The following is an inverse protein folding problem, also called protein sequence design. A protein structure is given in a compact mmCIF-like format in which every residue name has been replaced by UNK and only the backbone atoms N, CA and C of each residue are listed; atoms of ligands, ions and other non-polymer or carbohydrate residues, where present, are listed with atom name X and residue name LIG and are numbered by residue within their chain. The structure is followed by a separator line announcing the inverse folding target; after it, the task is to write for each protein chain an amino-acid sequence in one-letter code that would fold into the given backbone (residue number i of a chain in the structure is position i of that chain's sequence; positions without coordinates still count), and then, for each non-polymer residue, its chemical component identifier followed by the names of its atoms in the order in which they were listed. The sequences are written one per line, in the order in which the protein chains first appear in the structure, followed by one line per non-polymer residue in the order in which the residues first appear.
data_IF_430369961998
#
_entry.id   IF_430369961998
#
_cell.length_a   1.000
_cell.length_b   1.000
_cell.length_c   1.000
_cell.angle_alpha   90.00
_cell.angle_beta   90.00
_cell.angle_gamma   90.00
#
_symmetry.space_group_name_H-M   'P 1'
#
loop_
_entity.id
_entity.type
_entity.pdbx_description
1 polymer ?
#
# COMPACT_ATOMS: atom_id res chain seq x y z
N UNK A 1 3.82 -25.03 -2.21
CA UNK A 1 3.34 -24.38 -2.97
C UNK A 1 4.00 -22.83 -3.38
N UNK A 2 4.88 -22.88 -4.24
CA UNK A 2 5.44 -21.52 -4.23
C UNK A 2 4.13 -20.31 -4.80
N UNK A 3 3.96 -19.16 -3.82
CA UNK A 3 3.12 -18.67 -4.29
C UNK A 3 3.34 -17.27 -5.30
N UNK A 4 2.62 -17.72 -6.41
CA UNK A 4 3.16 -16.41 -7.72
C UNK A 4 3.13 -15.62 -7.33
N UNK A 5 4.55 -14.46 -7.11
CA UNK A 5 4.33 -12.83 -6.81
C UNK A 5 3.92 -12.38 -7.92
N UNK A 6 2.83 -11.71 -7.73
CA UNK A 6 2.84 -10.36 -8.85
C UNK A 6 3.62 -9.43 -9.35
N UNK A 7 3.99 -9.50 -10.70
CA UNK A 7 5.02 -8.75 -10.96
C UNK A 7 4.30 -7.22 -11.93
N UNK A 8 4.51 -6.45 -11.58
CA UNK A 8 3.90 -5.01 -11.46
C UNK A 8 4.37 -4.64 -13.38
N UNK A 9 5.36 -5.33 -13.89
CA UNK A 9 5.60 -5.27 -15.19
C UNK A 9 5.13 -5.82 -16.18
N UNK A 10 3.86 -6.84 -15.64
CA UNK A 10 3.11 -7.34 -16.25
C UNK A 10 1.82 -7.80 -15.96
N UNK A 11 1.05 -6.56 -16.35
CA UNK A 11 -0.35 -6.88 -15.89
C UNK A 11 -1.29 -7.99 -16.70
N UNK A 12 -1.39 -8.95 -17.47
CA UNK A 12 -1.25 -10.08 -17.69
C UNK A 12 -1.51 -10.80 -17.02
N UNK A 13 -0.43 -11.24 -15.41
CA UNK A 13 -1.03 -12.26 -14.75
C UNK A 13 -1.88 -12.10 -13.79
N UNK A 14 -3.04 -11.11 -14.41
CA UNK A 14 -4.30 -11.37 -13.52
C UNK A 14 -4.78 -12.76 -13.97
N UNK A 15 -5.01 -13.46 -14.32
CA UNK A 15 -5.18 -14.75 -15.45
C UNK A 15 -4.56 -15.52 -14.62
N UNK A 16 -3.34 -15.35 -14.19
CA UNK A 16 -2.24 -16.65 -13.24
C UNK A 16 -2.90 -16.96 -11.71
N UNK A 17 -3.33 -15.45 -11.35
CA UNK A 17 -3.40 -15.46 -10.39
C UNK A 17 -5.16 -15.66 -10.17
N UNK A 18 -5.92 -15.87 -10.79
CA UNK A 18 -7.54 -16.64 -10.98
C UNK A 18 -8.19 -15.50 -11.19
N UNK A 19 -7.57 -14.03 -11.84
CA UNK A 19 -8.78 -13.30 -12.06
C UNK A 19 -8.92 -12.94 -13.47
N UNK A 20 -9.98 -12.33 -13.90
CA UNK A 20 -10.28 -12.25 -15.24
C UNK A 20 -9.95 -10.35 -15.59
N UNK A 21 -9.33 -9.96 -16.75
CA UNK A 21 -9.15 -8.72 -16.90
C UNK A 21 -10.53 -8.24 -17.63
N UNK A 22 -10.85 -7.12 -16.07
CA UNK A 22 -12.32 -6.87 -16.50
C UNK A 22 -11.65 -5.41 -16.76
N UNK A 23 -12.58 -4.63 -17.27
CA UNK A 23 -12.13 -2.85 -17.45
C UNK A 23 -11.91 -2.64 -16.18
N UNK A 24 -12.79 -2.68 -14.60
CA UNK A 24 -12.51 -2.01 -13.84
C UNK A 24 -11.17 -2.52 -12.82
N UNK A 25 -10.82 -3.61 -13.32
CA UNK A 25 -9.96 -4.33 -12.38
C UNK A 25 -8.08 -3.33 -13.13
N UNK A 26 -8.54 -3.63 -14.74
CA UNK A 26 -7.06 -3.16 -15.45
C UNK A 26 -6.99 -1.42 -14.59
N UNK A 27 -8.22 -1.11 -14.96
CA UNK A 27 -7.96 0.69 -14.88
C UNK A 27 -7.60 1.00 -13.34
N UNK A 28 -8.31 -0.04 -12.47
CA UNK A 28 -7.67 0.30 -10.52
C UNK A 28 -5.91 -0.65 -10.63
N UNK A 29 -5.44 -1.45 -11.83
CA UNK A 29 -4.53 -1.41 -11.16
C UNK A 29 -3.29 -0.97 -12.12
N UNK A 30 -3.68 -0.42 -12.85
CA UNK A 30 -3.07 0.51 -14.02
C UNK A 30 -2.76 2.09 -13.03
N UNK A 31 -3.69 2.46 -12.37
CA UNK A 31 -3.72 3.30 -11.27
C UNK A 31 -2.28 3.39 -10.29
N UNK A 32 -2.47 1.93 -9.63
CA UNK A 32 -1.39 1.98 -9.01
C UNK A 32 -0.46 1.61 -9.32
N UNK A 33 0.19 0.95 -10.29
CA UNK A 33 0.88 0.98 -10.81
C UNK A 33 1.78 2.40 -11.57
N UNK A 34 1.09 3.14 -11.64
CA UNK A 34 1.29 4.58 -12.25
C UNK A 34 1.83 5.23 -11.01
N UNK A 35 1.57 5.12 -10.06
CA UNK A 35 1.63 6.13 -8.86
C UNK A 35 3.02 4.96 -8.08
N UNK A 36 3.15 3.97 -8.19
CA UNK A 36 4.39 3.39 -7.58
C UNK A 36 5.80 4.37 -8.49
N UNK A 37 5.61 4.22 -9.86
CA UNK A 37 6.28 4.39 -10.76
C UNK A 37 6.70 5.75 -10.96
N UNK A 38 5.96 6.92 -10.25
CA UNK A 38 5.69 8.00 -10.40
C UNK A 38 5.71 9.03 -9.37
N UNK A 39 6.99 7.75 -7.83
CA UNK A 39 6.54 7.89 -6.67
C UNK A 39 5.64 9.33 -6.59
N UNK A 40 4.68 9.54 -6.77
CA UNK A 40 3.19 9.83 -6.68
C UNK A 40 2.76 9.24 -4.94
N UNK A 41 1.64 9.50 -4.84
CA UNK A 41 0.66 8.69 -3.85
C UNK A 41 0.61 6.99 -3.54
N UNK A 42 1.82 6.51 -3.30
CA UNK A 42 1.56 4.96 -3.33
C UNK A 42 0.40 4.16 -2.73
N UNK A 43 0.12 4.86 -1.40
CA UNK A 43 -1.13 4.74 -0.79
C UNK A 43 -2.27 5.13 -0.83
N UNK A 44 -3.09 4.77 -0.97
CA UNK A 44 -4.77 4.91 -1.58
C UNK A 44 -5.55 3.95 -0.75
N UNK A 45 -6.67 5.18 -0.25
CA UNK A 45 -8.26 4.51 -0.20
C UNK A 45 -8.84 4.01 -0.67
N UNK A 46 -9.96 3.53 -0.64
CA UNK A 46 -10.89 3.23 -1.48
C UNK A 46 -11.54 4.61 -2.10
N UNK A 47 -12.01 5.64 -1.64
CA UNK A 47 -12.78 6.27 -1.87
C UNK A 47 -11.52 7.49 -2.81
N UNK A 48 -10.23 7.69 -2.34
CA UNK A 48 -9.19 7.97 -3.39
C UNK A 48 -9.25 7.66 -4.48
N UNK A 49 -9.18 6.36 -4.97
CA UNK A 49 -8.66 5.75 -5.80
C UNK A 49 -10.51 5.74 -6.80
N UNK A 50 -11.54 5.48 -5.95
CA UNK A 50 -12.80 5.90 -6.58
C UNK A 50 -13.10 7.11 -7.17
N UNK A 51 -12.56 8.31 -6.44
CA UNK A 51 -12.45 10.09 -6.75
C UNK A 51 -11.31 10.13 -8.20
N UNK A 52 -10.61 9.71 -7.94
CA UNK A 52 -8.89 9.65 -9.06
C UNK A 52 -9.99 8.57 -10.38
N UNK A 53 -10.78 7.56 -10.75
CA UNK A 53 -11.27 7.52 -11.41
C UNK A 53 -12.11 7.86 -11.68
N UNK A 54 -13.59 8.40 -11.07
CA UNK A 54 -14.25 9.34 -11.45
C UNK A 54 -13.63 10.56 -12.09
N UNK A 55 -12.53 11.10 -11.68
CA UNK A 55 -11.80 12.38 -12.36
C UNK A 55 -11.30 12.35 -13.79
N UNK A 56 -11.28 10.77 -13.64
CA UNK A 56 -10.32 10.44 -15.49
C UNK A 56 -11.74 10.57 -16.09
N UNK A 57 -12.42 10.32 -15.61
CA UNK A 57 -13.75 10.01 -16.50
C UNK A 57 -14.12 8.77 -16.40
N UNK A 58 -13.61 7.46 -15.69
CA UNK A 58 -14.06 6.03 -15.84
C UNK A 58 -15.98 6.15 -14.81
N UNK A 59 -16.56 5.29 -15.45
CA UNK A 59 -17.84 4.46 -15.21
C UNK A 59 -17.66 3.63 -14.46
N UNK A 60 -17.18 3.80 -12.67
CA UNK A 60 -16.49 2.70 -11.90
C UNK A 60 -17.40 3.39 -10.38
N UNK A 61 -17.98 2.51 -10.34
CA UNK A 61 -18.80 2.57 -8.95
C UNK A 61 -17.87 2.03 -7.31
N UNK A 62 -18.13 3.29 -6.39
CA UNK A 62 -17.27 2.92 -4.86
C UNK A 62 -17.24 1.34 -4.71
N UNK A 63 -18.67 0.82 -4.82
CA UNK A 63 -18.75 -0.49 -4.24
C UNK A 63 -18.03 -1.72 -5.07
N UNK A 64 -17.97 -1.54 -6.51
CA UNK A 64 -16.58 -2.13 -7.36
C UNK A 64 -15.37 -1.69 -7.18
N UNK A 65 -15.21 -0.64 -6.91
CA UNK A 65 -13.76 -0.20 -6.55
C UNK A 65 -13.24 -1.08 -4.67
N UNK A 66 -14.36 -0.96 -3.80
CA UNK A 66 -14.19 -2.01 -2.87
C UNK A 66 -14.18 -3.46 -3.20
N UNK A 67 -14.71 -4.15 -4.05
CA UNK A 67 -14.87 -5.20 -4.25
C UNK A 67 -13.40 -6.06 -5.18
N UNK A 68 -12.86 -5.09 -6.37
CA UNK A 68 -11.75 -5.53 -6.76
C UNK A 68 -10.45 -5.55 -5.80
N UNK A 69 -10.76 -4.23 -4.88
CA UNK A 69 -9.67 -3.82 -3.84
C UNK A 69 -9.08 -5.23 -3.23
N UNK A 70 -10.72 -5.64 -2.61
CA UNK A 70 -10.54 -6.91 -1.58
C UNK A 70 -9.81 -7.72 -2.85
N UNK A 71 -10.14 -7.99 -3.92
CA UNK A 71 -9.78 -9.16 -4.77
C UNK A 71 -8.22 -9.30 -4.81
N UNK A 72 -8.12 -7.84 -5.11
CA UNK A 72 -6.35 -7.77 -5.08
C UNK A 72 -5.72 -7.71 -4.13
N UNK A 73 -5.94 -7.47 -2.66
CA UNK A 73 -5.70 -8.02 -1.85
C UNK A 73 -5.68 -9.36 -1.37
N UNK A 74 -6.60 -10.21 -1.80
CA UNK A 74 -6.37 -11.81 -1.49
C UNK A 74 -5.77 -12.60 -2.90
N UNK A 75 -5.52 -11.84 -3.52
CA UNK A 75 -5.06 -11.90 -4.71
C UNK A 75 -2.70 -12.13 -4.84
N UNK A 76 -2.77 -11.05 -3.51
CA UNK A 76 -1.35 -10.63 -3.30
C UNK A 76 -0.82 -9.41 -3.87
N UNK A 77 -1.71 -8.90 -5.36
CA UNK A 77 -1.23 -7.68 -5.78
C UNK A 77 -1.33 -6.57 -5.43
N UNK A 78 -2.30 -6.80 -4.07
CA UNK A 78 -1.55 -5.40 -3.25
C UNK A 78 -1.70 -5.49 -1.62
N UNK A 79 -1.04 -4.88 -0.97
CA UNK A 79 -1.01 -4.83 0.62
C UNK A 79 -2.00 -4.11 1.04
N UNK A 80 -2.77 -4.14 2.15
CA UNK A 80 -3.67 -3.36 2.79
C UNK A 80 -2.84 -3.15 4.13
N UNK A 81 -3.18 -1.77 4.61
CA UNK A 81 -2.49 -1.31 5.49
C UNK A 81 -3.32 -0.35 6.17
N UNK A 82 -3.72 -0.77 7.66
CA UNK A 82 -4.81 0.06 8.64
C UNK A 82 -3.85 0.88 9.41
N UNK A 83 -3.54 2.20 9.63
CA UNK A 83 -2.91 3.07 10.16
C UNK A 83 -3.14 3.41 11.52
N UNK A 84 -4.78 3.83 10.57
CA UNK A 84 -5.77 4.31 11.97
C UNK A 84 -7.37 3.54 12.04
N UNK A 85 -8.10 3.67 13.00
CA UNK A 85 -9.05 2.13 13.44
C UNK A 85 -9.96 2.69 12.07
N UNK A 86 -10.01 3.57 11.57
CA UNK A 86 -11.29 3.46 10.34
C UNK A 86 -10.48 3.82 8.98
N UNK A 87 -9.58 4.16 8.50
CA UNK A 87 -8.66 4.18 7.39
C UNK A 87 -7.78 2.82 7.06
N UNK A 88 -8.50 2.14 5.96
CA UNK A 88 -7.74 1.15 5.45
C UNK A 88 -6.86 1.80 3.98
N UNK A 89 -5.83 1.65 4.03
CA UNK A 89 -4.88 2.41 2.70
C UNK A 89 -4.35 1.12 1.60
N UNK A 90 -4.65 1.20 0.75
CA UNK A 90 -3.58 0.04 -0.60
C UNK A 90 -2.72 0.44 -0.94
N UNK A 91 -1.39 -0.34 -1.69
CA UNK A 91 -0.57 -0.32 -2.10
C UNK A 91 -0.18 -1.46 -2.83
N UNK A 92 0.64 -1.19 -3.88
CA UNK A 92 1.19 -2.31 -4.57
C UNK A 92 1.69 -3.37 -3.81
N UNK A 93 1.88 -4.23 -3.96
CA UNK A 93 3.03 -5.59 -2.93
C UNK A 93 3.73 -5.80 -4.26
N UNK A 94 5.01 -4.66 -4.37
CA UNK A 94 6.59 -4.92 -4.94
C UNK A 94 7.42 -5.99 -4.31
N UNK A 95 7.19 -6.55 -3.41
CA UNK A 95 8.03 -7.58 -2.31
C UNK A 95 8.73 -7.11 -2.05
N UNK A 96 9.23 -5.54 -1.63
CA UNK A 96 10.33 -4.37 -0.98
C UNK A 96 9.69 -4.26 0.06
N UNK A 97 10.88 -5.03 1.40
CA UNK A 97 10.40 -4.32 2.51
C UNK A 97 10.53 -2.55 2.71
N UNK A 98 9.51 -2.46 3.32
CA UNK A 98 9.81 -0.23 4.22
C UNK A 98 8.61 -0.54 5.38
N UNK A 99 9.18 0.51 6.19
CA UNK A 99 8.62 0.96 7.20
C UNK A 99 7.97 2.21 6.94
N UNK A 100 6.91 2.63 7.65
CA UNK A 100 6.12 4.11 7.34
C UNK A 100 6.19 5.16 8.39
N UNK A 101 6.50 6.00 7.72
CA UNK A 101 5.84 7.16 8.65
C UNK A 101 4.92 7.90 8.72
N UNK A 102 3.62 7.95 9.54
CA UNK A 102 2.35 8.70 9.12
C UNK A 102 2.09 9.98 10.01
N UNK A 103 2.00 10.83 9.12
CA UNK A 103 0.90 12.15 9.97
C UNK A 103 -0.41 12.09 10.30
N UNK A 104 -0.36 12.41 11.64
CA UNK A 104 -1.32 11.97 12.20
C UNK A 104 -2.09 13.18 12.07
N UNK A 105 -1.87 14.56 11.54
CA UNK A 105 -2.83 15.76 11.27
C UNK A 105 -3.17 15.64 9.97
N UNK A 106 -2.30 15.10 9.07
CA UNK A 106 -3.49 14.80 7.45
C UNK A 106 -2.99 13.63 6.99
N UNK A 107 -2.34 12.55 7.39
CA UNK A 107 -2.38 11.27 7.04
C UNK A 107 -1.73 11.04 5.76
N UNK A 108 -1.00 12.09 6.05
CA UNK A 108 0.52 11.94 4.91
C UNK A 108 1.29 10.43 5.50
N UNK A 109 1.25 9.64 4.46
CA UNK A 109 2.07 8.44 4.68
C UNK A 109 3.82 8.92 4.12
N UNK A 110 4.93 8.55 4.46
CA UNK A 110 6.44 8.38 3.51
C UNK A 110 6.80 6.97 3.93
N UNK A 111 7.46 6.52 3.43
CA UNK A 111 7.81 5.13 2.94
C UNK A 111 9.73 5.39 3.80
N UNK A 112 10.34 4.65 4.71
CA UNK A 112 12.01 4.15 5.00
C UNK A 112 12.26 3.11 4.80
N UNK A 113 13.67 3.09 4.59
CA UNK A 113 13.97 1.41 5.30
C UNK A 113 15.55 2.12 5.75
N UNK A 114 15.64 1.67 6.84
CA UNK A 114 16.71 1.60 7.57
C UNK A 114 17.55 0.57 8.65
N UNK A 115 18.59 0.09 7.59
CA UNK A 115 19.39 -1.15 7.88
C UNK A 115 19.67 -1.15 9.45
N UNK A 116 19.99 0.05 10.28
CA UNK A 116 20.43 -0.39 11.73
C UNK A 116 19.14 -0.76 12.61
N UNK A 117 17.86 0.13 12.38
CA UNK A 117 16.82 -0.10 12.98
C UNK A 117 16.61 -2.01 12.47
N UNK A 118 16.50 -2.62 11.03
CA UNK A 118 16.29 -3.95 10.72
C UNK A 118 17.41 -4.76 11.51
N UNK A 119 18.42 -4.70 11.52
CA UNK A 119 19.97 -5.23 12.19
C UNK A 119 19.40 -5.38 13.98
N UNK A 120 18.87 -4.07 14.37
CA UNK A 120 18.28 -3.94 15.83
C UNK A 120 17.17 -5.06 16.52
N UNK A 121 16.34 -4.86 15.28
CA UNK A 121 15.53 -6.15 15.80
C UNK A 121 15.44 -7.48 15.35
N UNK A 122 16.78 -7.83 14.52
CA UNK A 122 17.19 -8.66 15.10
C UNK A 122 17.78 -9.36 15.97
N UNK A 123 18.33 -8.23 16.67
CA UNK A 123 19.23 -8.85 17.50
C UNK A 123 18.36 -8.88 18.50
N UNK A 124 17.06 -8.21 18.92
CA UNK A 124 16.20 -8.05 19.84
C UNK A 124 15.62 -9.70 19.63
N UNK A 125 14.85 -10.21 18.55
CA UNK A 125 14.52 -11.22 18.41
C UNK A 125 15.36 -12.76 19.09
N UNK A 126 16.53 -12.09 18.39
CA UNK A 126 17.48 -13.17 18.80
C UNK A 126 17.69 -13.36 20.60
N UNK A 127 17.87 -12.52 20.93
CA UNK A 127 17.99 -12.27 22.57
C UNK A 127 16.61 -12.86 23.03
N UNK A 128 15.58 -12.47 22.78
CA UNK A 128 14.45 -13.68 23.26
C UNK A 128 14.28 -14.90 22.64
N UNK A 129 15.04 -15.64 22.04
CA UNK A 129 14.98 -16.32 21.55
C UNK A 129 13.93 -17.09 20.30
N UNK A 130 13.55 -16.29 19.38
CA UNK A 130 12.68 -15.72 18.76
C UNK A 130 13.36 -15.97 17.23
N UNK A 131 13.07 -17.02 16.41
CA UNK A 131 13.11 -16.48 14.79
C UNK A 131 12.34 -15.83 14.03
N UNK A 132 13.30 -14.29 13.73
CA UNK A 132 12.17 -13.65 12.79
C UNK A 132 11.82 -13.99 11.48
N UNK A 133 10.43 -13.68 11.30
CA UNK A 133 10.04 -13.98 9.67
C UNK A 133 9.47 -12.77 9.15
N UNK A 134 8.61 -11.94 9.87
CA UNK A 134 8.38 -11.00 9.69
C UNK A 134 8.40 -9.75 10.75
N UNK A 135 7.99 -8.49 10.35
CA UNK A 135 7.87 -7.42 11.39
C UNK A 135 7.21 -6.60 10.29
N UNK A 136 6.84 -5.43 11.19
CA UNK A 136 6.29 -3.81 10.93
C UNK A 136 6.18 -3.13 11.44
N UNK A 137 6.94 -1.66 10.98
CA UNK A 137 6.81 -0.59 11.70
C UNK A 137 6.43 0.52 11.35
N UNK A 138 5.48 0.99 12.03
CA UNK A 138 4.92 2.29 11.77
C UNK A 138 5.04 3.47 12.84
N UNK A 139 5.78 4.75 12.56
CA UNK A 139 5.89 5.79 13.79
C UNK A 139 5.23 6.76 13.23
N UNK A 140 4.35 7.13 13.82
CA UNK A 140 3.10 8.31 14.06
C UNK A 140 4.19 9.75 14.16
N UNK A 141 3.52 10.79 14.12
CA UNK A 141 4.13 12.15 14.72
C UNK A 141 3.12 13.30 13.36
N UNK A 142 3.88 14.86 13.35
CA UNK A 142 3.72 15.75 12.28
C UNK A 142 4.45 15.85 11.51
N UNK A 143 3.78 15.90 9.85
CA UNK A 143 5.28 16.47 9.18
C UNK A 143 5.31 17.66 8.94
N UNK A 144 6.16 17.79 8.21
CA UNK A 144 7.09 19.34 8.42
C UNK A 144 5.86 20.57 7.78
N UNK A 145 4.89 20.33 7.40
CA UNK A 145 3.99 21.42 6.78
C UNK A 145 2.92 21.32 7.63
N UNK A 146 2.40 19.97 8.60
CA UNK A 146 1.82 19.66 9.45
C UNK A 146 2.40 21.01 10.79
N UNK A 147 3.48 20.57 10.97
CA UNK A 147 4.49 21.30 12.38
C UNK A 147 4.41 22.80 12.13
N UNK A 148 4.74 23.30 10.75
CA UNK A 148 4.72 24.94 9.88
C UNK A 148 3.13 25.29 10.53
N UNK A 149 1.91 24.67 10.11
CA UNK A 149 0.92 25.15 10.88
C UNK A 149 0.21 25.47 12.18
N UNK A 150 0.80 24.26 12.95
CA UNK A 150 0.61 24.41 14.40
C UNK A 150 1.48 25.63 15.08
N UNK A 151 2.89 25.64 14.59
CA UNK A 151 3.58 26.83 14.91
C UNK A 151 2.81 28.60 14.84
N UNK A 152 2.09 28.68 14.01
CA UNK A 152 1.31 30.05 13.96
C UNK A 152 0.24 30.07 14.61
#
# INVERSE_FOLDING_TARGET
MIKKTFNPANPFDLKDLGLKATGPRLKILDLFIKNADSGKKRHMSAEEVYHTLVQEGEDVGLATVYRVLAQFETAGILVRRTFDKDNALFELNDNHHHDHLICVSCGKVEEFVDPEIEEKQKEISKKHCFSLVHHSMALYGLCADCQKKEAK
#
